data_IF_631183271291
#
_entry.id   IF_631183271291
#
_cell.length_a   1.000
_cell.length_b   1.000
_cell.length_c   1.000
_cell.angle_alpha   90.00
_cell.angle_beta   90.00
_cell.angle_gamma   90.00
#
_symmetry.space_group_name_H-M   'P 1'
#
loop_
_entity.id
_entity.type
_entity.pdbx_description
1 polymer ?
#
# COMPACT_ATOMS: atom_id res chain seq x y z
N UNK A 1 0.48 -6.36 -4.77
CA UNK A 1 0.17 -6.02 -6.17
C UNK A 1 -0.56 -6.32 -6.78
N UNK A 2 -1.01 -6.20 -8.00
CA UNK A 2 -2.55 -6.03 -8.75
C UNK A 2 -2.01 -7.72 -9.52
N UNK A 3 -0.92 -8.22 -9.51
CA UNK A 3 -0.56 -9.67 -10.38
C UNK A 3 -1.04 -10.75 -9.36
N UNK A 4 -0.82 -10.48 -8.18
CA UNK A 4 -1.46 -11.66 -6.91
C UNK A 4 -1.15 -11.08 -5.70
N UNK A 5 -1.85 -11.71 -5.10
CA UNK A 5 -1.98 -11.96 -3.58
C UNK A 5 -1.62 -13.28 -2.91
N UNK A 6 -0.25 -13.48 -2.61
CA UNK A 6 0.43 -14.72 -1.93
C UNK A 6 -0.27 -14.62 -0.18
N UNK A 7 -0.13 -13.87 0.11
CA UNK A 7 0.08 -14.20 1.73
C UNK A 7 -1.30 -14.22 2.38
N UNK A 8 -1.14 -15.24 3.15
CA UNK A 8 -2.39 -16.06 4.21
C UNK A 8 -2.82 -14.43 5.06
N UNK A 9 -4.40 -14.49 4.77
CA UNK A 9 -5.11 -13.60 6.05
C UNK A 9 -6.20 -14.51 6.49
N UNK A 10 -5.95 -14.96 7.99
CA UNK A 10 -6.97 -16.33 7.84
C UNK A 10 -8.63 -15.27 8.64
N UNK A 11 -8.64 -14.13 8.74
CA UNK A 11 -9.78 -13.48 8.60
C UNK A 11 -10.30 -13.01 7.39
N UNK A 12 -9.14 -13.25 6.31
CA UNK A 12 -9.80 -13.27 5.01
C UNK A 12 -9.36 -14.05 4.14
N UNK A 13 -9.90 -15.49 4.01
CA UNK A 13 -9.38 -16.72 3.73
C UNK A 13 -9.07 -16.98 1.80
N UNK A 14 -10.29 -16.52 1.70
CA UNK A 14 -10.74 -16.30 0.21
C UNK A 14 -9.67 -15.37 -0.41
N UNK A 15 -8.55 -14.11 0.15
CA UNK A 15 -8.00 -13.80 -0.45
C UNK A 15 -6.49 -14.18 -1.25
N UNK A 16 -6.04 -14.86 -0.23
CA UNK A 16 -4.85 -15.71 -1.09
C UNK A 16 -5.14 -17.27 -1.79
N UNK A 17 -6.40 -17.69 -1.37
CA UNK A 17 -7.26 -18.87 -2.06
C UNK A 17 -7.55 -18.77 -3.38
N UNK A 18 -7.77 -17.29 -3.59
CA UNK A 18 -8.62 -17.09 -5.61
C UNK A 18 -7.13 -15.95 -5.88
N UNK A 19 -6.40 -15.09 -4.82
CA UNK A 19 -5.29 -14.13 -5.62
C UNK A 19 -3.93 -14.65 -5.95
N UNK A 20 -3.75 -16.03 -4.98
CA UNK A 20 -2.72 -17.02 -5.10
C UNK A 20 -2.15 -17.26 -6.32
N UNK A 21 -0.97 -17.27 -7.43
CA UNK A 21 -0.94 -17.94 -8.57
C UNK A 21 -1.40 -19.57 -8.86
N UNK A 22 -0.98 -19.79 -7.59
CA UNK A 22 -0.98 -21.45 -7.15
C UNK A 22 -1.05 -21.71 -5.62
N UNK A 23 -2.03 -22.59 -5.17
CA UNK A 23 -2.02 -23.34 -3.99
C UNK A 23 -1.03 -23.12 -3.07
N UNK A 24 0.34 -23.80 -3.73
CA UNK A 24 1.70 -24.13 -3.49
C UNK A 24 2.37 -22.87 -3.25
N UNK A 25 1.48 -21.44 -3.58
CA UNK A 25 2.71 -19.98 -3.64
C UNK A 25 2.20 -19.64 -2.63
N UNK A 26 1.44 -19.86 -1.47
CA UNK A 26 0.86 -18.95 -0.41
C UNK A 26 1.70 -18.95 0.60
N UNK A 27 1.96 -17.86 1.06
CA UNK A 27 3.04 -17.53 2.33
C UNK A 27 1.82 -17.69 3.66
N UNK A 28 2.13 -18.95 4.29
CA UNK A 28 1.07 -19.10 5.40
C UNK A 28 1.92 -18.09 6.50
N UNK A 29 1.01 -17.96 8.08
CA UNK A 29 1.48 -17.71 8.91
C UNK A 29 2.48 -18.32 9.69
N UNK A 30 2.95 -19.10 9.57
CA UNK A 30 4.16 -19.69 9.88
C UNK A 30 5.69 -19.71 9.08
N UNK A 31 5.12 -19.42 7.83
CA UNK A 31 6.06 -18.91 7.06
C UNK A 31 6.59 -17.46 7.01
N UNK A 32 5.76 -16.69 6.97
CA UNK A 32 6.16 -15.05 7.64
C UNK A 32 6.36 -15.21 9.05
N UNK A 33 5.95 -15.63 10.05
CA UNK A 33 6.60 -15.77 11.30
C UNK A 33 8.05 -16.30 11.50
N UNK A 34 8.59 -17.54 10.35
CA UNK A 34 9.67 -17.73 9.95
C UNK A 34 10.99 -17.29 9.69
N UNK A 35 10.57 -16.52 8.39
CA UNK A 35 11.05 -15.19 7.58
C UNK A 35 11.64 -14.15 8.51
N UNK A 36 10.36 -13.96 9.24
CA UNK A 36 10.59 -12.96 10.58
C UNK A 36 11.71 -12.51 11.63
N UNK A 37 11.12 -14.15 12.31
CA UNK A 37 12.16 -14.77 13.18
C UNK A 37 13.45 -14.97 12.56
N UNK A 38 14.10 -15.34 11.27
CA UNK A 38 15.19 -15.80 10.59
C UNK A 38 15.87 -14.18 10.67
N UNK A 39 15.34 -13.44 10.44
CA UNK A 39 15.84 -11.93 9.84
C UNK A 39 16.16 -11.70 11.61
N UNK A 40 15.18 -11.42 12.75
CA UNK A 40 15.78 -11.01 13.87
C UNK A 40 16.54 -11.56 14.56
N UNK A 41 16.75 -12.59 14.47
CA UNK A 41 17.98 -13.70 14.41
C UNK A 41 19.73 -13.04 14.64
N UNK A 42 19.65 -12.72 13.28
CA UNK A 42 20.47 -11.42 12.42
C UNK A 42 20.54 -10.32 12.27
N UNK A 43 19.71 -9.84 12.63
CA UNK A 43 19.27 -8.21 13.24
C UNK A 43 19.27 -7.80 12.27
N UNK A 44 18.57 -8.17 11.09
CA UNK A 44 17.80 -8.04 10.01
C UNK A 44 16.16 -7.63 10.01
N UNK A 45 15.80 -6.30 10.10
CA UNK A 45 14.18 -5.76 10.01
C UNK A 45 13.36 -6.36 9.17
N UNK A 46 12.47 -7.39 9.13
CA UNK A 46 11.54 -7.90 8.18
C UNK A 46 10.56 -7.15 8.34
N UNK A 47 10.23 -6.16 7.76
CA UNK A 47 8.83 -5.01 7.88
C UNK A 47 8.07 -5.76 6.20
N UNK A 48 6.44 -5.21 6.45
CA UNK A 48 5.77 -5.90 5.05
C UNK A 48 5.39 -4.61 4.76
N UNK A 49 4.83 -4.96 3.32
CA UNK A 49 4.59 -3.87 2.66
C UNK A 49 3.27 -4.29 1.83
N UNK A 50 2.08 -3.71 2.27
CA UNK A 50 0.42 -4.26 1.11
C UNK A 50 0.19 -2.86 0.50
N UNK A 51 0.81 -2.66 -0.44
CA UNK A 51 0.72 -1.47 -1.17
C UNK A 51 -0.68 -0.84 -1.37
N UNK A 52 -1.59 0.48 -1.21
CA UNK A 52 -2.48 0.50 -1.33
C UNK A 52 -2.42 2.30 -1.65
N UNK A 53 -3.59 2.92 -1.89
CA UNK A 53 -4.37 1.97 -3.12
C UNK A 53 -4.10 1.72 -4.16
N UNK A 54 -3.33 2.28 -4.80
CA UNK A 54 -2.43 1.73 -6.01
C UNK A 54 -2.80 -0.11 -5.54
N UNK A 55 -2.29 -0.34 -6.90
CA UNK A 55 -1.58 -1.78 -6.69
C UNK A 55 -2.43 -3.29 -6.26
N UNK A 56 -3.59 -2.65 -6.27
CA UNK A 56 -4.90 -3.82 -5.36
C UNK A 56 -5.78 -4.63 -6.32
N UNK A 57 -5.25 -4.74 -7.57
CA UNK A 57 -5.59 -5.52 -8.37
C UNK A 57 -6.44 -7.06 -7.97
N UNK A 58 -5.23 -7.80 -7.22
CA UNK A 58 -5.59 -9.11 -6.98
C UNK A 58 -6.40 -9.23 -6.29
N UNK A 59 -6.65 -8.69 -5.12
CA UNK A 59 -7.91 -8.12 -4.12
C UNK A 59 -9.12 -8.32 -5.05
N UNK A 60 -8.99 -8.38 -6.50
CA UNK A 60 -10.59 -8.67 -7.05
C UNK A 60 -10.79 -9.77 -7.72
N UNK A 61 -10.00 -10.92 -6.86
CA UNK A 61 -10.12 -11.84 -7.27
C UNK A 61 -11.24 -12.77 -6.36
N UNK A 62 -11.11 -12.04 -4.96
CA UNK A 62 -11.64 -12.76 -3.73
C UNK A 62 -12.73 -11.88 -3.76
N UNK A 63 -13.15 -10.18 -3.96
CA UNK A 63 -13.36 -9.62 -3.84
C UNK A 63 -13.46 -8.53 -4.91
N UNK A 64 -14.64 -8.68 -5.96
CA UNK A 64 -14.09 -8.00 -7.07
C UNK A 64 -15.07 -6.42 -7.17
N UNK A 65 -16.39 -6.54 -5.78
CA UNK A 65 -17.10 -5.62 -5.88
C UNK A 65 -16.25 -4.17 -5.18
N UNK A 66 -15.32 -4.54 -4.41
CA UNK A 66 -14.04 -3.62 -3.71
C UNK A 66 -13.09 -2.71 -4.67
N UNK A 67 -13.01 -3.51 -5.92
CA UNK A 67 -11.92 -2.53 -6.95
C UNK A 67 -12.59 -2.23 -8.13
N UNK A 68 -12.08 -1.27 -8.59
CA UNK A 68 -12.45 -0.14 -9.57
C UNK A 68 -11.85 -0.92 -10.68
N UNK A 69 -12.05 -1.02 -11.88
CA UNK A 69 -11.26 -0.70 -13.10
C UNK A 69 -10.63 -2.38 -13.24
N UNK A 70 -11.33 -3.20 -12.33
CA UNK A 70 -10.57 -5.10 -12.06
C UNK A 70 -11.01 -5.60 -13.39
N UNK A 71 -9.40 -5.52 -14.13
CA UNK A 71 -9.29 -6.68 -15.28
C UNK A 71 -9.93 -5.94 -16.23
N UNK A 72 -9.88 -4.45 -16.41
CA UNK A 72 -10.99 -3.89 -17.41
C UNK A 72 -9.84 -4.34 -19.04
N UNK A 73 -10.70 -4.39 -19.59
CA UNK A 73 -10.14 -4.37 -21.29
C UNK A 73 -9.24 -3.97 -21.98
N UNK A 74 -9.31 -2.62 -21.45
CA UNK A 74 -8.13 -1.38 -21.85
C UNK A 74 -7.74 -0.83 -20.68
N UNK A 75 -6.68 -2.14 -20.32
CA UNK A 75 -6.06 -2.09 -18.84
C UNK A 75 -5.06 -0.62 -18.75
N UNK A 76 -4.67 -0.35 -20.20
CA UNK A 76 -3.68 0.71 -20.48
C UNK A 76 -3.85 2.47 -19.96
N UNK A 77 -5.38 2.41 -20.15
CA UNK A 77 -6.29 3.23 -19.55
C UNK A 77 -6.16 4.08 -18.31
N UNK A 78 -6.21 2.81 -17.42
CA UNK A 78 -6.56 2.09 -16.19
C UNK A 78 -5.15 1.77 -15.16
N UNK A 79 -4.22 1.62 -15.34
CA UNK A 79 -2.75 1.02 -14.96
C UNK A 79 -1.44 1.33 -15.99
N UNK A 80 -0.64 1.33 -14.94
CA UNK A 80 0.72 1.66 -15.63
C UNK A 80 1.33 0.61 -16.33
N UNK A 81 0.80 -0.75 -16.11
CA UNK A 81 0.54 -2.09 -16.36
C UNK A 81 -0.12 -2.90 -15.97
N UNK A 82 -0.32 -4.29 -16.39
CA UNK A 82 -1.62 -5.00 -16.33
C UNK A 82 -1.45 -6.21 -15.57
N UNK A 83 -2.41 -6.67 -14.44
CA UNK A 83 -3.93 -6.46 -14.47
C UNK A 83 -3.85 -4.78 -14.06
N UNK A 84 -5.27 -4.69 -14.77
CA UNK A 84 -5.68 -2.91 -14.01
C UNK A 84 -6.85 -3.48 -12.71
N UNK A 85 -6.86 -2.22 -11.88
CA UNK A 85 -7.42 -2.62 -10.39
C UNK A 85 -6.82 -1.46 -9.67
N UNK A 86 -7.90 -0.59 -8.81
CA UNK A 86 -7.17 -0.53 -7.51
C UNK A 86 -8.54 0.03 -6.49
N UNK A 87 -8.15 -0.20 -5.29
CA UNK A 87 -9.81 -0.65 -4.29
C UNK A 87 -10.19 0.87 -4.56
N UNK A 88 -11.67 0.79 -4.58
CA UNK A 88 -12.89 1.96 -4.53
C UNK A 88 -12.06 2.85 -3.12
N UNK A 89 -12.09 4.19 -3.38
CA UNK A 89 -12.24 5.27 -2.57
C UNK A 89 -13.23 5.53 -1.45
N UNK A 90 -14.25 5.48 -2.02
CA UNK A 90 -15.51 5.84 -1.67
C UNK A 90 -16.65 4.44 -1.23
N UNK A 91 -16.26 3.21 -0.16
CA UNK A 91 -16.90 1.83 -0.41
C UNK A 91 -16.75 1.75 1.45
N UNK A 92 -17.80 1.58 2.10
CA UNK A 92 -18.13 0.87 2.89
C UNK A 92 -17.03 -0.74 3.16
N UNK A 93 -17.69 -1.03 2.21
CA UNK A 93 -17.29 -2.34 1.97
C UNK A 93 -15.42 -2.53 1.92
N UNK A 94 -15.02 -1.34 1.57
CA UNK A 94 -13.20 -1.23 1.53
C UNK A 94 -13.17 -1.18 2.84
N UNK A 95 -13.72 -0.44 3.67
CA UNK A 95 -13.16 0.47 5.05
C UNK A 95 -13.44 -1.06 5.19
N UNK A 96 -14.83 -2.03 5.72
CA UNK A 96 -14.80 -3.27 6.33
C UNK A 96 -13.31 -4.18 6.25
N UNK A 97 -13.31 -4.06 4.83
CA UNK A 97 -12.21 -5.24 4.06
C UNK A 97 -10.48 -4.52 5.26
N UNK A 98 -10.23 -3.14 4.68
CA UNK A 98 -9.04 -3.00 5.48
C UNK A 98 -9.04 -3.05 6.75
N UNK A 99 -9.95 -2.52 7.67
CA UNK A 99 -10.42 -2.98 8.91
C UNK A 99 -10.13 -3.83 9.51
N UNK A 100 -10.30 -5.04 8.73
CA UNK A 100 -9.94 -6.80 8.75
C UNK A 100 -8.96 -6.95 8.43
N UNK A 101 -8.28 -6.45 7.32
CA UNK A 101 -7.15 -6.52 7.14
C UNK A 101 -6.21 -6.43 7.80
N UNK A 102 -5.88 -4.93 8.51
CA UNK A 102 -5.52 -4.99 9.18
C UNK A 102 -5.17 -5.15 10.88
N UNK A 103 -6.64 -5.84 10.95
CA UNK A 103 -6.72 -6.31 12.19
C UNK A 103 -5.93 -7.83 12.40
N UNK A 104 -6.45 -8.64 11.33
CA UNK A 104 -5.17 -9.52 10.86
C UNK A 104 -3.87 -9.41 11.18
N UNK A 105 -3.22 -8.63 10.18
CA UNK A 105 -2.27 -8.62 10.08
C UNK A 105 -1.16 -7.94 10.70
N UNK A 106 -1.71 -6.82 11.50
CA UNK A 106 -0.75 -5.94 12.32
C UNK A 106 -0.13 -7.01 13.68
N UNK A 107 -1.12 -7.44 14.25
CA UNK A 107 -0.14 -8.28 15.51
C UNK A 107 0.49 -9.30 15.19
N UNK A 108 0.31 -9.73 13.48
CA UNK A 108 1.68 -10.76 13.13
C UNK A 108 2.94 -9.63 12.63
N UNK A 109 3.13 -8.57 13.00
CA UNK A 109 3.97 -7.73 12.11
C UNK A 109 4.10 -7.20 13.53
N UNK A 110 3.68 -6.42 14.04
CA UNK A 110 4.62 -5.60 15.48
C UNK A 110 5.51 -6.50 16.50
N UNK A 111 5.41 -7.72 16.78
CA UNK A 111 6.36 -8.39 17.67
C UNK A 111 7.68 -8.16 16.89
N UNK A 112 8.07 -7.76 15.39
CA UNK A 112 9.25 -8.30 14.81
C UNK A 112 10.14 -7.19 13.97
N UNK A 113 9.40 -5.95 13.78
CA UNK A 113 9.54 -4.82 13.63
C UNK A 113 8.73 -3.45 14.13
N UNK A 114 9.13 -2.07 13.98
CA UNK A 114 8.62 -1.15 14.33
C UNK A 114 7.72 -0.06 13.27
N UNK A 115 8.05 -1.16 11.89
CA UNK A 115 7.63 -0.53 10.98
C UNK A 115 6.21 -1.27 10.25
N UNK A 116 5.39 -0.62 9.25
CA UNK A 116 5.09 -1.29 7.78
C UNK A 116 4.81 -0.02 6.90
N UNK A 117 5.22 -1.15 5.64
CA UNK A 117 4.94 -0.01 4.54
C UNK A 117 3.04 0.20 3.84
N UNK A 118 2.79 1.02 3.86
CA UNK A 118 1.23 0.80 3.21
C UNK A 118 1.22 1.27 1.22
N UNK A 119 2.25 1.61 0.78
CA UNK A 119 2.64 1.96 -0.46
C UNK A 119 2.42 3.46 -0.81
N UNK A 120 1.62 3.75 -2.10
CA UNK A 120 0.56 4.99 -2.28
C UNK A 120 1.36 5.29 -3.40
N UNK A 121 1.61 4.80 -4.48
CA UNK A 121 2.42 5.07 -5.64
C UNK A 121 1.65 4.57 -7.00
N UNK A 122 2.09 5.20 -7.57
CA UNK A 122 1.59 5.03 -8.95
C UNK A 122 0.10 4.90 -9.46
N UNK A 123 -0.48 6.18 -9.08
CA UNK A 123 -2.02 6.39 -8.95
C UNK A 123 -2.72 6.19 -10.28
N UNK A 124 -3.73 5.29 -10.66
CA UNK A 124 -4.23 6.27 -12.27
C UNK A 124 -5.69 6.66 -12.08
N UNK A 125 -5.85 7.79 -11.99
CA UNK A 125 -6.97 8.66 -11.56
C UNK A 125 -8.09 7.82 -12.37
N UNK A 126 -8.24 7.41 -13.40
CA UNK A 126 -8.82 6.70 -14.64
C UNK A 126 -9.60 5.93 -13.82
N UNK A 127 -9.22 5.13 -12.97
CA UNK A 127 -9.79 4.04 -12.78
C UNK A 127 -11.41 4.60 -11.66
N UNK A 128 -11.02 5.64 -11.53
CA UNK A 128 -12.39 6.00 -10.34
C UNK A 128 -13.40 6.67 -11.31
N UNK A 129 -13.02 7.17 -12.56
CA UNK A 129 -14.43 7.04 -13.59
C UNK A 129 -15.53 6.22 -13.26
N UNK A 130 -15.01 4.78 -13.18
CA UNK A 130 -15.80 3.64 -13.15
C UNK A 130 -16.44 3.06 -11.60
N UNK A 131 -15.89 3.91 -10.37
CA UNK A 131 -16.13 3.26 -9.33
C UNK A 131 -17.69 4.54 -9.08
N UNK A 132 -18.73 3.44 -9.12
CA UNK A 132 -19.96 4.15 -8.96
C UNK A 132 -20.46 5.75 -7.74
N UNK A 133 -19.57 5.50 -7.13
CA UNK A 133 -19.90 6.36 -6.10
C UNK A 133 -18.93 7.71 -6.04
N UNK A 134 -17.98 7.55 -7.06
CA UNK A 134 -17.17 8.55 -7.35
C UNK A 134 -17.53 9.50 -8.88
N UNK A 135 -17.38 8.28 -9.94
CA UNK A 135 -17.47 9.07 -11.52
C UNK A 135 -16.71 10.13 -12.07
N UNK A 136 -15.67 10.22 -11.18
CA UNK A 136 -14.46 11.35 -11.34
C UNK A 136 -13.18 11.03 -11.22
N UNK A 137 -12.21 11.28 -12.55
CA UNK A 137 -11.00 11.51 -11.97
C UNK A 137 -10.39 12.83 -11.95
N UNK A 138 -11.25 13.61 -11.38
CA UNK A 138 -10.58 15.13 -11.12
C UNK A 138 -10.01 14.83 -9.26
N UNK A 139 -8.77 15.01 -9.19
CA UNK A 139 -7.51 15.59 -8.43
C UNK A 139 -8.73 16.02 -7.21
N UNK A 140 -9.48 17.21 -7.25
CA UNK A 140 -9.66 18.05 -6.28
C UNK A 140 -11.13 17.10 -5.66
N UNK A 141 -11.63 16.14 -6.02
CA UNK A 141 -12.54 15.20 -5.77
C UNK A 141 -12.01 13.79 -5.28
N UNK A 142 -10.86 13.19 -5.55
CA UNK A 142 -10.26 11.69 -5.31
C UNK A 142 -9.23 12.70 -3.92
N UNK A 143 -8.57 13.73 -3.66
CA UNK A 143 -7.69 13.54 -2.65
C UNK A 143 -8.23 13.63 -1.18
N UNK A 144 -9.15 14.04 -1.21
CA UNK A 144 -10.16 14.10 0.16
C UNK A 144 -10.53 12.16 0.20
N UNK A 145 -11.09 11.80 -0.54
CA UNK A 145 -11.34 10.04 -0.57
C UNK A 145 -9.67 9.65 -0.23
N UNK A 146 -9.07 9.84 -1.01
CA UNK A 146 -7.16 9.19 -0.54
C UNK A 146 -6.92 9.08 0.68
N UNK A 147 -6.96 10.37 1.12
CA UNK A 147 -6.80 11.26 2.50
C UNK A 147 -7.35 9.76 3.49
N UNK A 148 -8.95 10.23 3.08
CA UNK A 148 -9.34 9.15 4.08
C UNK A 148 -9.00 7.47 4.24
N UNK A 149 -8.82 7.11 3.47
CA UNK A 149 -8.45 5.58 3.09
C UNK A 149 -6.93 5.60 4.01
N UNK A 150 -5.68 7.04 3.73
CA UNK A 150 -4.41 7.06 3.79
C UNK A 150 -4.58 6.75 5.48
N UNK A 151 -4.93 7.48 6.50
CA UNK A 151 -5.59 8.41 7.41
C UNK A 151 -6.02 6.96 8.40
N UNK A 152 -7.05 6.04 7.74
CA UNK A 152 -7.66 5.06 8.01
C UNK A 152 -6.63 4.03 8.77
N UNK A 153 -5.48 3.74 7.37
CA UNK A 153 -4.87 2.51 7.55
C UNK A 153 -3.50 3.09 9.07
N UNK A 154 -2.83 4.25 8.53
CA UNK A 154 -1.62 4.78 9.23
C UNK A 154 -2.58 4.64 11.23
N UNK A 155 -3.86 5.28 11.19
CA UNK A 155 -4.64 5.03 12.29
C UNK A 155 -4.38 3.72 13.06
N UNK A 156 -4.80 2.71 12.14
CA UNK A 156 -4.34 1.53 12.85
C UNK A 156 -3.55 0.97 12.76
N UNK A 157 -2.31 1.46 11.88
CA UNK A 157 -0.48 0.82 12.39
C UNK A 157 -0.32 2.06 13.42
N UNK A 158 -0.53 2.94 14.04
CA UNK A 158 0.04 3.70 14.93
C UNK A 158 -0.28 2.94 15.98
N UNK A 159 -1.90 2.93 15.88
CA UNK A 159 -2.77 1.98 17.47
C UNK A 159 -1.64 0.76 17.62
N UNK A 160 -1.17 -0.29 16.66
CA UNK A 160 -0.55 -1.17 16.64
C UNK A 160 1.17 -0.71 17.25
N UNK A 161 1.52 0.17 17.71
CA UNK A 161 2.90 0.89 17.33
C UNK A 161 4.20 0.76 16.76
N UNK A 162 3.30 1.17 15.21
CA UNK A 162 4.32 0.70 14.35
C UNK A 162 4.33 1.84 13.36
N UNK A 163 5.39 2.51 13.04
CA UNK A 163 5.69 3.55 12.66
C UNK A 163 4.92 3.29 10.72
N UNK A 164 4.29 4.09 10.40
CA UNK A 164 3.66 3.54 8.84
C UNK A 164 5.15 4.28 7.62
N UNK A 165 5.24 3.56 7.04
CA UNK A 165 5.79 3.87 5.54
C UNK A 165 5.61 4.29 4.53
N UNK A 166 5.41 4.93 3.59
CA UNK A 166 4.59 5.33 2.42
C UNK A 166 6.33 5.63 1.19
N UNK A 167 5.73 5.56 -0.39
CA UNK A 167 5.66 5.89 -1.00
C UNK A 167 5.94 7.54 -1.41
N UNK A 168 6.95 8.62 -1.93
CA UNK A 168 7.64 9.67 -2.04
C UNK A 168 5.66 10.41 -2.78
N UNK A 169 4.98 9.55 -3.86
CA UNK A 169 3.97 10.19 -4.37
C UNK A 169 2.55 11.17 -3.19
N UNK A 170 2.42 10.33 -2.63
CA UNK A 170 1.37 10.54 -0.98
C UNK A 170 1.91 12.15 -0.95
N UNK A 171 3.16 12.42 -0.90
CA UNK A 171 3.83 14.02 -0.10
C UNK A 171 4.23 14.69 -1.28
N UNK A 172 4.83 14.46 -2.57
CA UNK A 172 5.32 15.07 -3.22
C UNK A 172 3.95 15.31 -4.80
N UNK A 173 3.32 14.48 -4.68
CA UNK A 173 2.01 14.68 -5.89
C UNK A 173 0.58 15.15 -5.42
N UNK A 174 0.44 14.20 -4.32
CA UNK A 174 -0.46 14.46 -3.43
C UNK A 174 -1.11 15.61 -2.50
N UNK A 175 -0.15 15.93 -1.95
CA UNK A 175 0.31 17.04 -0.53
C UNK A 175 -0.67 16.25 0.89
N UNK A 176 -0.73 14.49 0.71
CA UNK A 176 -1.53 15.08 1.72
C UNK A 176 -0.85 14.82 3.15
N UNK A 177 -1.64 14.99 4.04
CA UNK A 177 -1.28 15.18 5.59
C UNK A 177 -1.20 13.77 5.98
N UNK A 178 0.11 13.71 6.49
CA UNK A 178 0.31 12.06 7.00
C UNK A 178 0.70 12.30 8.25
N UNK A 179 1.20 13.32 8.53
CA UNK A 179 2.09 13.47 10.17
C UNK A 179 1.06 13.76 10.67
N UNK A 180 0.96 13.08 12.28
CA UNK A 180 -0.17 13.97 13.00
C UNK A 180 0.56 15.56 13.75
N UNK A 181 2.27 15.89 13.54
CA UNK A 181 2.89 17.02 13.79
C UNK A 181 3.19 17.54 12.39
N UNK A 182 2.66 19.28 12.80
CA UNK A 182 2.96 19.95 11.32
C UNK A 182 4.30 20.24 11.57
N UNK A 183 5.43 20.27 12.13
CA UNK A 183 7.01 20.68 12.22
C UNK A 183 7.52 19.65 11.87
N UNK A 184 7.87 18.80 13.04
CA UNK A 184 8.74 17.44 13.12
C UNK A 184 7.76 16.61 12.92
N UNK A 185 7.84 15.31 11.18
CA UNK A 185 6.92 14.47 10.88
C UNK A 185 7.73 13.52 11.18
N UNK A 186 8.08 13.05 12.43
CA UNK A 186 8.80 11.84 12.70
C UNK A 186 7.70 10.64 12.66
N UNK A 187 5.91 10.85 12.90
CA UNK A 187 5.66 9.58 13.17
C UNK A 187 5.33 8.75 11.82
N UNK A 188 5.85 9.10 10.71
CA UNK A 188 5.74 8.63 9.51
C UNK A 188 6.87 8.86 8.58
N UNK A 189 7.49 7.65 7.73
CA UNK A 189 8.33 7.44 7.16
C UNK A 189 8.30 7.38 5.16
N UNK A 190 8.96 8.34 4.35
CA UNK A 190 8.66 8.37 3.24
C UNK A 190 9.52 7.79 2.47
N UNK A 191 9.52 7.24 1.43
CA UNK A 191 10.32 6.42 1.06
C UNK A 191 10.69 6.88 -0.63
N UNK A 192 12.09 7.42 -1.18
CA UNK A 192 12.06 7.93 -2.01
C UNK A 192 13.04 7.21 -2.91
N UNK A 193 12.35 7.28 -4.34
CA UNK A 193 12.66 6.54 -4.97
C UNK A 193 12.92 7.09 -7.01
N UNK A 194 12.25 8.45 -7.29
CA UNK A 194 12.22 8.42 -8.30
C UNK A 194 13.80 9.23 -8.75
N UNK A 195 13.86 9.95 -8.34
CA UNK A 195 15.82 10.47 -8.07
C UNK A 195 15.97 11.26 -6.82
N UNK A 196 17.06 11.96 -7.01
CA UNK A 196 17.62 12.83 -5.51
C UNK A 196 16.92 14.26 -4.97
N UNK A 197 16.01 14.64 -6.08
CA UNK A 197 15.32 15.85 -6.02
C UNK A 197 14.10 15.62 -5.07
N UNK A 198 12.81 14.28 -5.27
CA UNK A 198 12.33 14.33 -4.04
C UNK A 198 12.82 14.09 -2.99
N UNK A 199 13.96 13.38 -2.38
CA UNK A 199 14.69 13.56 -1.03
C UNK A 199 15.02 14.56 -0.46
N UNK A 200 15.44 15.64 -1.11
CA UNK A 200 15.28 17.09 -0.36
C UNK A 200 14.03 17.78 -0.28
N UNK A 201 13.66 17.87 -1.23
CA UNK A 201 11.75 17.99 -0.51
C UNK A 201 11.27 17.48 0.66
N UNK A 202 11.53 16.36 0.72
CA UNK A 202 10.87 15.48 1.96
C UNK A 202 11.90 15.95 3.34
N UNK A 203 12.88 15.92 3.48
CA UNK A 203 13.67 16.16 4.28
C UNK A 203 13.30 17.59 4.81
N UNK A 204 13.34 18.81 3.79
CA UNK A 204 12.46 20.25 4.20
C UNK A 204 11.21 20.77 4.54
N UNK A 205 10.62 19.52 4.08
CA UNK A 205 9.11 19.79 4.72
C UNK A 205 9.32 18.64 6.30
N UNK A 206 10.20 18.28 6.76
CA UNK A 206 10.71 17.55 7.93
C UNK A 206 9.48 16.49 7.99
N UNK A 207 9.87 15.36 7.01
CA UNK A 207 9.90 14.07 7.00
C UNK A 207 11.45 13.35 7.15
N UNK A 208 10.90 11.91 7.97
CA UNK A 208 11.79 10.74 8.26
C UNK A 208 12.07 10.47 6.66
N UNK A 209 13.05 9.97 5.99
CA UNK A 209 12.74 9.78 4.72
C UNK A 209 14.38 8.33 3.99
N UNK A 210 13.59 7.35 3.56
CA UNK A 210 14.38 6.58 3.56
C UNK A 210 14.73 6.78 1.79
N UNK A 211 15.96 6.31 1.37
CA UNK A 211 16.43 6.93 0.42
C UNK A 211 17.17 5.94 -0.85
N UNK A 212 16.77 5.27 -1.68
CA UNK A 212 16.65 4.41 -2.73
C UNK A 212 16.64 4.62 -4.28
N UNK A 213 16.81 5.44 -4.91
CA UNK A 213 16.45 6.79 -5.97
C UNK A 213 16.90 5.38 -7.36
N UNK A 214 15.99 4.92 -7.92
CA UNK A 214 15.87 4.03 -9.17
C UNK A 214 17.08 4.51 -10.13
N UNK A 215 17.41 5.51 -10.54
CA UNK A 215 19.09 5.66 -11.47
C UNK A 215 19.88 5.64 -11.04
N UNK A 216 20.17 5.31 -9.35
CA UNK A 216 21.53 4.60 -9.06
C UNK A 216 21.19 2.66 -8.16
N UNK A 217 20.22 2.45 -7.72
CA UNK A 217 20.10 1.52 -6.57
C UNK A 217 18.74 0.49 -7.64
N UNK A 218 17.75 0.95 -8.88
CA UNK A 218 17.76 -0.13 -9.35
C UNK A 218 18.14 -0.83 -10.54
N UNK A 219 18.73 -2.14 -10.66
CA UNK A 219 19.85 -2.67 -11.92
C UNK A 219 18.47 -2.70 -12.95
N UNK A 220 18.74 -1.67 -14.15
CA UNK A 220 18.30 -1.41 -15.16
C UNK A 220 18.96 -2.72 -15.89
N UNK A 221 17.68 -3.86 -16.04
CA UNK A 221 18.75 -4.83 -17.06
C UNK A 221 19.33 -4.14 -18.14
N UNK A 222 20.12 -4.22 -18.34
CA UNK A 222 21.28 -4.16 -19.73
C UNK A 222 20.60 -5.13 -21.16
#
# INVERSE_FOLDING_TARGET
DSQSWPLDIPALPSLAAKGAYHADLIWTSSNLSDVQMYGLERGVSVFLEIDMPGHTGSIGYAFPELVSAFLADKWQEYALQPPSGQIKLNSSGVNEFLDKLMADILPRVSPFTGYFHTGGDEFNLNTYLLEETVRSNNRDVLKPLLQAVVTRLHDAIRKAGLTPIVWEELVTDWELSLSTSSTEKTDVIVQAWRNFFPVKLLLDRGYRTIFGSGDAWVPRLR
#
